data_IF_882200422018
#
_entry.id   IF_882200422018
#
_cell.length_a   1.000
_cell.length_b   1.000
_cell.length_c   1.000
_cell.angle_alpha   90.00
_cell.angle_beta   90.00
_cell.angle_gamma   90.00
#
_symmetry.space_group_name_H-M   'P 1'
#
loop_
_entity.id
_entity.type
_entity.pdbx_description
1 polymer ?
#
# COMPACT_ATOMS: atom_id res chain seq x y z
N UNK A 1 -48.04 6.69 39.98
CA UNK A 1 -47.16 8.16 39.90
C UNK A 1 -45.84 8.35 40.10
N UNK A 2 -45.93 8.31 41.49
CA UNK A 2 -44.61 8.28 42.38
C UNK A 2 -43.41 7.21 41.66
N UNK A 3 -43.31 6.31 40.82
CA UNK A 3 -42.49 5.72 40.54
C UNK A 3 -41.78 6.15 39.43
N UNK A 4 -43.03 7.36 38.96
CA UNK A 4 -42.49 7.77 37.13
C UNK A 4 -41.13 8.95 37.91
N UNK A 5 -41.64 9.95 39.43
CA UNK A 5 -41.43 10.76 39.21
C UNK A 5 -39.74 10.62 40.01
N UNK A 6 -39.59 9.19 41.05
CA UNK A 6 -38.38 9.00 41.56
C UNK A 6 -37.49 8.17 40.29
N UNK A 7 -37.91 7.95 39.48
CA UNK A 7 -37.08 7.27 37.96
C UNK A 7 -36.50 9.01 37.38
N UNK A 8 -37.20 9.90 37.35
CA UNK A 8 -36.56 10.91 36.38
C UNK A 8 -35.42 11.92 37.18
N UNK A 9 -35.86 11.93 38.49
CA UNK A 9 -34.77 12.58 39.54
C UNK A 9 -34.02 12.13 39.47
N UNK A 10 -33.79 10.24 39.40
CA UNK A 10 -32.43 9.37 39.15
C UNK A 10 -31.88 9.62 37.96
N UNK A 11 -32.80 9.54 36.68
CA UNK A 11 -31.86 9.76 35.60
C UNK A 11 -31.41 11.08 35.46
N UNK A 12 -31.89 12.32 35.73
CA UNK A 12 -30.70 13.45 36.04
C UNK A 12 -29.92 13.39 36.56
N UNK A 13 -29.49 13.02 38.01
CA UNK A 13 -28.93 12.94 39.16
C UNK A 13 -27.71 11.72 38.27
N UNK A 14 -27.98 10.86 38.05
CA UNK A 14 -27.42 9.77 36.69
C UNK A 14 -26.26 10.42 35.91
N UNK A 15 -27.09 11.74 35.06
CA UNK A 15 -26.62 12.73 33.61
C UNK A 15 -25.51 13.18 34.81
N UNK A 16 -26.01 13.83 35.38
CA UNK A 16 -24.97 14.93 36.02
C UNK A 16 -23.83 14.52 37.00
N UNK A 17 -24.42 12.94 37.11
CA UNK A 17 -22.58 12.43 37.81
C UNK A 17 -21.88 11.49 36.53
N UNK A 18 -21.98 12.01 35.26
CA UNK A 18 -21.84 11.20 34.07
C UNK A 18 -21.51 9.86 34.51
N UNK A 19 -22.63 9.11 34.86
CA UNK A 19 -22.67 7.47 35.25
C UNK A 19 -24.01 7.23 33.62
N UNK A 20 -23.90 7.12 33.14
CA UNK A 20 -24.33 6.69 31.65
C UNK A 20 -24.67 5.30 31.60
N UNK A 21 -24.26 4.65 32.86
CA UNK A 21 -24.53 2.67 32.71
C UNK A 21 -26.29 2.70 32.60
N UNK A 22 -27.15 2.98 33.37
CA UNK A 22 -28.25 2.61 32.79
C UNK A 22 -28.95 2.72 31.81
N UNK A 23 -28.45 4.20 31.04
CA UNK A 23 -28.45 4.34 29.69
C UNK A 23 -28.02 3.67 28.69
N UNK A 24 -27.18 3.02 28.69
CA UNK A 24 -26.40 2.06 27.80
C UNK A 24 -26.70 0.54 27.94
N UNK A 25 -27.19 0.08 29.22
CA UNK A 25 -28.15 -1.15 29.62
C UNK A 25 -29.80 -1.09 28.92
N UNK A 26 -30.03 0.18 29.06
CA UNK A 26 -31.83 0.30 28.19
C UNK A 26 -31.44 0.49 26.77
N UNK A 27 -30.58 1.16 26.47
CA UNK A 27 -30.59 1.08 24.72
C UNK A 27 -30.09 -0.34 24.05
N UNK A 28 -29.16 -1.37 24.49
CA UNK A 28 -29.13 -2.28 24.57
C UNK A 28 -30.08 -2.88 24.26
N UNK A 29 -30.93 -2.89 25.08
CA UNK A 29 -32.62 -3.68 25.09
C UNK A 29 -33.23 -3.30 24.06
N UNK A 30 -33.29 -2.27 23.72
CA UNK A 30 -34.09 -1.50 22.27
C UNK A 30 -35.34 -0.61 23.33
N UNK A 31 -35.33 -0.11 24.64
CA UNK A 31 -36.34 0.01 25.43
C UNK A 31 -36.86 1.69 24.95
N UNK A 32 -36.79 2.10 24.15
CA UNK A 32 -37.01 3.60 23.52
C UNK A 32 -37.38 4.23 24.58
N UNK A 33 -38.42 3.96 25.88
CA UNK A 33 -38.68 4.97 26.67
C UNK A 33 -37.65 5.44 27.41
N UNK A 34 -36.65 4.98 28.05
CA UNK A 34 -35.53 5.50 28.45
C UNK A 34 -34.50 6.45 27.74
N UNK A 35 -34.52 6.14 26.43
CA UNK A 35 -33.87 6.79 25.52
C UNK A 35 -34.77 8.48 25.18
N UNK A 36 -35.93 8.10 25.01
CA UNK A 36 -36.65 9.19 24.51
C UNK A 36 -36.22 10.60 25.63
N UNK A 37 -36.42 9.87 27.17
CA UNK A 37 -36.40 10.73 28.60
C UNK A 37 -35.16 11.41 28.54
N UNK A 38 -34.22 10.57 28.04
CA UNK A 38 -32.54 10.98 27.66
C UNK A 38 -32.72 12.37 26.94
N UNK A 39 -32.98 11.98 25.55
CA UNK A 39 -33.01 12.88 24.52
C UNK A 39 -34.27 14.46 24.97
N UNK A 40 -35.10 14.17 25.58
CA UNK A 40 -35.39 15.46 26.07
C UNK A 40 -34.92 16.13 26.72
N UNK A 41 -34.39 15.62 28.41
CA UNK A 41 -34.18 16.22 29.21
C UNK A 41 -32.43 16.53 29.23
N UNK A 42 -31.34 15.92 28.49
CA UNK A 42 -30.43 16.05 28.28
C UNK A 42 -29.77 17.41 27.19
N UNK A 43 -29.12 18.43 28.01
CA UNK A 43 -28.27 19.40 27.03
C UNK A 43 -27.48 18.56 25.80
N UNK A 44 -27.34 19.43 24.75
CA UNK A 44 -26.35 18.69 23.84
C UNK A 44 -24.97 18.85 24.09
N UNK A 45 -24.44 19.34 25.27
CA UNK A 45 -23.16 18.99 25.66
C UNK A 45 -23.17 17.67 26.30
N UNK A 46 -24.16 17.15 26.80
CA UNK A 46 -24.23 15.87 28.00
C UNK A 46 -24.26 14.79 26.83
N UNK A 47 -25.47 14.99 25.67
CA UNK A 47 -24.94 13.90 24.31
C UNK A 47 -23.82 13.92 23.72
N UNK A 48 -22.82 15.04 24.05
CA UNK A 48 -21.39 15.02 23.31
C UNK A 48 -20.64 14.02 24.50
N UNK A 49 -20.58 14.04 25.74
CA UNK A 49 -19.89 13.66 26.54
C UNK A 49 -19.93 12.22 25.89
N UNK A 50 -21.05 11.16 25.85
CA UNK A 50 -21.11 10.18 25.50
C UNK A 50 -20.31 9.87 24.14
N UNK A 51 -19.92 10.83 23.38
CA UNK A 51 -19.92 9.94 22.38
C UNK A 51 -17.86 10.71 21.93
N UNK A 52 -17.46 11.14 23.58
CA UNK A 52 -16.22 11.59 23.15
C UNK A 52 -15.26 10.24 23.80
N UNK A 53 -14.77 9.91 22.23
CA UNK A 53 -13.43 8.69 22.14
C UNK A 53 -12.15 8.20 23.18
N UNK A 54 -12.48 9.03 24.18
CA UNK A 54 -11.62 8.66 25.50
C UNK A 54 -12.64 8.13 26.89
N UNK A 55 -13.75 8.13 26.63
CA UNK A 55 -14.60 7.73 27.52
C UNK A 55 -15.10 6.16 27.56
N UNK A 56 -14.74 5.27 26.34
CA UNK A 56 -14.92 4.52 25.86
C UNK A 56 -14.04 3.32 25.35
N UNK A 57 -13.41 2.72 26.26
CA UNK A 57 -12.70 1.63 25.98
C UNK A 57 -13.05 0.31 25.35
N UNK A 58 -14.22 0.33 25.57
CA UNK A 58 -15.03 -0.88 24.94
C UNK A 58 -16.84 -0.78 24.44
N UNK A 59 -17.18 -1.06 23.27
CA UNK A 59 -17.82 -2.44 23.21
C UNK A 59 -19.17 -2.41 22.98
N UNK A 60 -20.07 -1.01 22.79
CA UNK A 60 -21.25 -0.90 22.01
C UNK A 60 -21.78 0.13 21.27
N UNK A 61 -20.92 -0.44 20.30
CA UNK A 61 -21.55 0.62 19.08
C UNK A 61 -22.89 0.41 18.59
N UNK A 62 -23.35 -0.90 18.98
CA UNK A 62 -25.01 -1.00 18.92
C UNK A 62 -26.14 0.15 19.92
N UNK A 63 -25.02 0.25 20.82
CA UNK A 63 -26.00 1.40 21.90
C UNK A 63 -25.45 2.94 21.04
N UNK A 64 -24.48 3.00 20.12
CA UNK A 64 -24.48 4.28 19.56
C UNK A 64 -25.20 4.58 18.32
N UNK A 65 -25.35 3.48 17.71
CA UNK A 65 -26.08 3.63 16.61
C UNK A 65 -27.61 3.59 16.79
N UNK A 66 -28.28 2.70 17.80
CA UNK A 66 -29.42 3.33 18.28
C UNK A 66 -29.68 4.78 18.76
N UNK A 67 -28.91 5.23 19.75
CA UNK A 67 -29.25 6.95 19.93
C UNK A 67 -28.66 7.39 19.36
N UNK A 68 -27.92 7.81 18.28
CA UNK A 68 -28.10 8.56 17.16
C UNK A 68 -29.57 8.20 16.28
N UNK A 69 -29.38 7.40 15.67
CA UNK A 69 -30.70 6.97 15.19
C UNK A 69 -31.85 7.53 15.31
N UNK A 70 -32.18 7.58 16.47
CA UNK A 70 -33.53 7.94 17.33
C UNK A 70 -33.33 9.31 17.90
N UNK A 71 -32.00 10.27 17.95
CA UNK A 71 -31.31 11.08 17.28
C UNK A 71 -31.70 11.85 16.75
N UNK A 72 -31.35 11.39 14.96
CA UNK A 72 -31.96 12.07 14.01
C UNK A 72 -33.48 11.92 13.59
N UNK A 73 -34.22 10.78 14.17
CA UNK A 73 -35.65 10.95 14.25
C UNK A 73 -36.50 11.65 15.14
N UNK A 74 -35.93 12.15 16.19
CA UNK A 74 -36.63 12.55 17.30
C UNK A 74 -36.00 13.84 18.19
N UNK A 75 -34.90 14.62 17.44
CA UNK A 75 -34.26 15.28 17.99
C UNK A 75 -33.39 15.97 16.85
N UNK A 76 -33.70 16.05 15.35
CA UNK A 76 -32.57 16.24 14.46
C UNK A 76 -31.17 17.61 14.46
N UNK A 77 -31.18 18.50 15.13
CA UNK A 77 -30.90 19.31 15.65
C UNK A 77 -30.20 19.20 16.59
N UNK A 78 -30.42 17.88 17.42
CA UNK A 78 -29.09 17.44 18.70
C UNK A 78 -28.02 16.20 17.70
N UNK A 79 -28.94 15.56 16.58
CA UNK A 79 -27.98 14.57 15.74
C UNK A 79 -27.29 15.56 15.11
N UNK A 80 -27.65 16.09 14.70
CA UNK A 80 -26.05 17.13 13.48
C UNK A 80 -25.31 17.82 14.42
N UNK A 81 -25.84 18.63 15.61
CA UNK A 81 -24.54 19.21 16.37
C UNK A 81 -23.98 18.04 16.88
N UNK A 82 -24.08 16.25 17.12
CA UNK A 82 -23.47 15.57 17.36
C UNK A 82 -22.27 15.40 16.33
N UNK A 83 -22.82 14.63 15.20
CA UNK A 83 -22.43 14.59 13.78
C UNK A 83 -21.28 15.16 13.58
N UNK A 84 -21.67 17.03 13.73
CA UNK A 84 -20.78 18.03 13.33
C UNK A 84 -19.78 17.72 14.34
N UNK A 85 -19.77 17.69 15.71
CA UNK A 85 -18.87 17.74 16.71
C UNK A 85 -17.91 16.57 16.72
N UNK A 86 -18.12 15.56 16.09
CA UNK A 86 -17.01 14.53 16.32
C UNK A 86 -16.17 14.67 14.55
N UNK A 87 -16.44 15.48 13.95
CA UNK A 87 -15.95 15.89 12.64
C UNK A 87 -16.58 14.83 12.08
N UNK A 88 -17.79 14.25 11.55
CA UNK A 88 -18.21 13.09 10.83
C UNK A 88 -17.60 11.91 11.17
N UNK A 89 -17.03 11.62 12.33
CA UNK A 89 -16.17 10.29 12.27
C UNK A 89 -17.02 9.22 12.83
N UNK A 90 -18.08 9.54 13.23
CA UNK A 90 -20.07 8.14 13.35
C UNK A 90 -19.85 7.64 11.28
N UNK A 91 -19.28 8.38 10.47
CA UNK A 91 -20.01 7.63 8.97
C UNK A 91 -18.83 6.24 9.01
N UNK A 92 -17.16 6.73 9.31
CA UNK A 92 -16.70 6.15 9.22
C UNK A 92 -17.03 4.70 10.28
N UNK A 93 -17.52 5.15 11.37
CA UNK A 93 -18.54 3.53 11.73
C UNK A 93 -19.70 3.32 11.10
N UNK A 94 -20.22 3.89 10.68
CA UNK A 94 -21.48 3.12 10.00
C UNK A 94 -20.90 2.58 8.72
N UNK A 95 -19.65 2.61 8.05
CA UNK A 95 -19.30 2.20 6.86
C UNK A 95 -18.35 1.04 7.44
N UNK A 96 -17.47 0.48 8.73
CA UNK A 96 -16.93 -0.31 9.47
C UNK A 96 -17.99 -1.61 9.64
N UNK A 97 -19.56 -1.18 10.04
CA UNK A 97 -20.25 -2.14 10.48
C UNK A 97 -21.75 -2.58 9.52
N UNK A 98 -21.20 -1.61 8.16
CA UNK A 98 -22.42 -1.98 7.24
C UNK A 98 -23.96 -1.58 7.33
N UNK A 99 -24.08 -0.54 8.66
CA UNK A 99 -25.33 0.06 9.09
C UNK A 99 -25.68 1.08 8.34
N UNK A 100 -26.59 0.27 6.85
CA UNK A 100 -27.19 0.84 5.82
C UNK A 100 -28.15 1.62 6.18
N UNK A 101 -29.37 1.09 6.86
CA UNK A 101 -30.57 1.76 7.65
C UNK A 101 -30.30 2.38 8.41
N UNK A 102 -29.35 2.44 8.95
CA UNK A 102 -28.84 4.19 10.15
C UNK A 102 -28.67 5.11 8.81
N UNK A 103 -27.80 4.96 7.76
CA UNK A 103 -27.38 6.15 7.03
C UNK A 103 -28.99 6.46 6.20
N UNK A 104 -29.77 5.51 5.99
CA UNK A 104 -30.90 6.20 5.28
C UNK A 104 -31.82 6.67 6.28
N UNK A 105 -31.81 6.34 7.61
CA UNK A 105 -32.40 7.49 8.19
C UNK A 105 -32.06 8.73 8.51
N UNK A 106 -30.87 8.96 8.51
CA UNK A 106 -29.76 10.08 8.27
C UNK A 106 -30.20 11.09 7.07
N UNK A 107 -30.23 10.38 5.77
CA UNK A 107 -30.89 10.93 4.88
C UNK A 107 -32.20 11.35 4.55
N UNK A 108 -33.08 10.49 4.93
CA UNK A 108 -34.29 10.67 5.05
C UNK A 108 -34.74 12.06 6.35
N UNK A 109 -34.35 12.50 7.40
CA UNK A 109 -34.84 12.52 8.51
C UNK A 109 -33.62 14.22 8.47
N UNK A 110 -32.47 14.12 7.98
CA UNK A 110 -31.61 15.16 8.30
C UNK A 110 -32.34 16.31 6.77
N UNK A 111 -31.98 17.84 7.61
CA UNK A 111 -32.53 18.90 6.62
C UNK A 111 -31.51 19.15 5.46
N UNK A 112 -31.96 19.49 3.98
CA UNK A 112 -31.13 19.08 2.61
C UNK A 112 -29.98 19.70 3.01
N UNK A 113 -30.14 21.10 2.98
CA UNK A 113 -28.31 21.82 3.67
C UNK A 113 -27.35 20.77 4.44
N UNK A 114 -27.84 20.15 5.45
CA UNK A 114 -26.86 19.06 6.42
C UNK A 114 -26.59 18.20 5.34
N UNK A 115 -27.64 17.41 5.12
CA UNK A 115 -27.54 16.36 4.34
C UNK A 115 -26.23 16.46 3.15
N UNK A 116 -26.56 17.54 2.71
CA UNK A 116 -25.39 17.97 1.49
C UNK A 116 -24.14 18.47 2.11
N UNK A 117 -23.94 18.77 2.74
CA UNK A 117 -22.88 18.75 3.77
C UNK A 117 -22.00 17.49 4.52
N UNK A 118 -22.82 16.67 4.54
CA UNK A 118 -22.65 15.44 4.97
C UNK A 118 -22.38 14.59 3.65
N UNK A 119 -22.98 14.27 2.77
CA UNK A 119 -22.59 13.93 1.50
C UNK A 119 -21.02 14.77 0.74
N UNK A 120 -21.07 16.04 0.96
CA UNK A 120 -19.70 16.90 0.44
C UNK A 120 -18.53 15.90 1.84
N UNK A 121 -18.58 15.49 2.69
CA UNK A 121 -17.43 15.69 3.43
C UNK A 121 -16.59 14.60 2.75
N UNK A 122 -15.43 14.82 3.33
CA UNK A 122 -13.94 14.17 2.69
C UNK A 122 -14.07 13.34 1.12
N UNK A 123 -14.45 14.90 0.49
CA UNK A 123 -14.67 14.52 -1.10
C UNK A 123 -15.53 13.54 -1.57
N UNK A 124 -16.61 13.78 -1.31
CA UNK A 124 -17.70 12.41 -1.19
C UNK A 124 -17.48 11.08 -1.25
N UNK A 125 -16.65 10.73 -0.33
CA UNK A 125 -16.32 9.48 0.44
C UNK A 125 -16.87 8.54 0.51
N UNK A 126 -18.32 9.02 1.50
CA UNK A 126 -19.51 8.36 1.54
C UNK A 126 -19.87 7.34 0.10
N UNK A 127 -20.15 8.12 -0.87
CA UNK A 127 -20.59 7.76 -2.17
C UNK A 127 -19.67 6.84 -2.79
N UNK A 128 -18.13 7.05 -2.86
CA UNK A 128 -17.38 6.47 -3.49
C UNK A 128 -16.99 5.13 -2.47
N UNK A 129 -16.11 5.22 -1.59
CA UNK A 129 -15.96 4.31 -0.86
C UNK A 129 -16.80 3.18 -0.08
N UNK A 130 -17.72 3.88 0.78
CA UNK A 130 -18.80 3.17 0.76
C UNK A 130 -20.25 2.57 0.29
N UNK A 131 -20.88 3.31 -0.61
CA UNK A 131 -21.94 2.65 -0.94
C UNK A 131 -21.54 2.10 -2.79
N UNK A 132 -20.48 2.43 -3.52
CA UNK A 132 -19.90 2.06 -4.33
C UNK A 132 -18.94 0.84 -4.22
N UNK A 133 -18.19 1.20 -3.32
CA UNK A 133 -17.50 -0.04 -3.08
C UNK A 133 -17.87 -1.28 -2.59
N UNK A 134 -18.73 -1.03 -1.50
CA UNK A 134 -19.27 -2.13 -1.28
C UNK A 134 -20.75 -2.38 -1.45
N UNK A 135 -21.22 -2.52 -2.97
CA UNK A 135 -22.02 -2.74 -4.16
C UNK A 135 -23.63 -2.63 -3.29
N UNK A 136 -23.52 -1.33 -3.01
CA UNK A 136 -25.12 -0.92 -2.50
C UNK A 136 -25.34 0.49 -3.64
N UNK A 137 -25.79 -0.14 -4.04
CA UNK A 137 -26.89 0.73 -5.24
C UNK A 137 -27.95 1.54 -4.89
N UNK A 138 -28.69 0.93 -4.24
CA UNK A 138 -29.94 1.55 -3.48
C UNK A 138 -29.27 2.88 -2.78
N UNK A 139 -28.55 3.09 -1.76
CA UNK A 139 -27.46 3.49 -1.11
C UNK A 139 -27.25 5.05 -2.31
N UNK A 140 -27.15 4.74 -3.03
CA UNK A 140 -26.26 5.57 -4.33
C UNK A 140 -27.16 6.58 -4.63
N UNK A 141 -28.20 5.42 -5.09
CA UNK A 141 -29.44 6.16 -5.87
C UNK A 141 -30.44 7.30 -4.78
N UNK A 142 -30.28 6.63 -3.59
CA UNK A 142 -30.87 7.56 -2.36
C UNK A 142 -30.49 9.26 -2.20
N UNK A 143 -28.92 8.49 -2.32
CA UNK A 143 -27.84 9.83 -1.71
C UNK A 143 -28.17 10.89 -3.21
N UNK A 144 -28.07 10.01 -4.49
CA UNK A 144 -28.65 10.95 -5.88
C UNK A 144 -30.02 11.66 -5.86
N UNK A 145 -31.25 10.82 -5.42
CA UNK A 145 -32.25 11.93 -5.25
C UNK A 145 -32.57 12.32 -4.21
N UNK A 146 -31.85 12.67 -2.98
CA UNK A 146 -31.77 13.30 -1.98
C UNK A 146 -30.66 14.70 -2.14
N UNK A 147 -29.82 14.38 -3.16
CA UNK A 147 -29.16 15.00 -3.63
C UNK A 147 -28.72 15.57 -5.43
N UNK A 148 -29.84 16.30 -5.70
CA UNK A 148 -29.71 15.81 -7.06
C UNK A 148 -28.48 16.85 -7.61
N UNK A 149 -28.78 17.99 -6.86
CA UNK A 149 -27.68 19.17 -7.68
C UNK A 149 -26.60 18.69 -7.49
N UNK A 150 -26.23 17.56 -6.48
CA UNK A 150 -24.26 17.30 -5.94
C UNK A 150 -24.72 16.31 -7.13
N UNK A 151 -25.12 15.46 -7.74
CA UNK A 151 -24.90 13.90 -8.04
C UNK A 151 -23.61 14.39 -9.47
N UNK A 152 -23.70 14.76 -10.50
CA UNK A 152 -22.47 14.71 -11.40
C UNK A 152 -21.03 15.26 -10.05
N UNK A 153 -21.40 15.65 -9.24
CA UNK A 153 -19.76 16.11 -8.57
C UNK A 153 -19.30 15.01 -7.65
N UNK A 154 -20.19 14.21 -6.96
CA UNK A 154 -20.24 13.01 -6.55
C UNK A 154 -19.59 11.96 -7.34
N UNK A 155 -20.10 11.54 -8.90
CA UNK A 155 -19.69 10.58 -9.95
C UNK A 155 -18.22 11.58 -10.03
N UNK A 156 -17.92 12.76 -10.21
CA UNK A 156 -16.96 13.55 -10.29
C UNK A 156 -15.22 12.97 -9.44
N UNK A 157 -15.85 13.40 -8.31
CA UNK A 157 -15.09 12.95 -7.10
C UNK A 157 -13.93 12.09 -7.16
N UNK A 158 -13.17 12.81 -6.58
CA UNK A 158 -11.43 12.37 -6.61
C UNK A 158 -11.30 11.38 -7.46
N UNK A 159 -11.25 12.26 -8.78
CA UNK A 159 -11.36 11.54 -10.29
C UNK A 159 -12.33 10.29 -11.02
N UNK A 160 -13.23 10.54 -10.77
CA UNK A 160 -14.01 9.48 -10.27
C UNK A 160 -14.22 8.39 -9.69
N UNK A 161 -13.96 8.40 -8.69
CA UNK A 161 -13.66 7.49 -7.27
C UNK A 161 -14.89 6.29 -7.11
N UNK A 162 -15.47 6.45 -7.13
CA UNK A 162 -17.05 5.70 -7.30
C UNK A 162 -17.36 4.54 -8.40
N UNK A 163 -16.63 5.33 -9.15
CA UNK A 163 -16.41 4.12 -10.44
C UNK A 163 -15.51 3.36 -10.14
N UNK A 164 -14.30 3.66 -10.27
CA UNK A 164 -12.81 2.93 -9.87
C UNK A 164 -13.47 1.81 -8.63
N UNK A 165 -14.04 2.44 -7.75
CA UNK A 165 -14.11 1.42 -6.27
C UNK A 165 -15.48 0.63 -6.93
N UNK A 166 -16.68 0.84 -7.55
CA UNK A 166 -17.63 -0.13 -8.22
C UNK A 166 -16.96 -0.59 -8.66
N UNK A 167 -15.71 -0.92 -9.93
CA UNK A 167 -15.17 -1.54 -10.79
C UNK A 167 -14.41 -2.72 -10.12
N UNK A 168 -13.42 -1.72 -9.25
CA UNK A 168 -12.34 -2.91 -8.81
C UNK A 168 -13.41 -3.97 -7.32
N UNK A 169 -14.49 -3.57 -7.22
CA UNK A 169 -15.19 -4.61 -5.95
C UNK A 169 -16.17 -5.04 -7.78
N UNK A 170 -16.05 -5.57 -8.54
CA UNK A 170 -17.11 -5.71 -9.41
C UNK A 170 -18.48 -5.68 -9.87
N UNK A 171 -18.87 -4.63 -9.57
CA UNK A 171 -20.43 -4.35 -8.76
C UNK A 171 -20.91 -3.33 -10.73
N UNK A 172 -21.50 -4.56 -11.44
CA UNK A 172 -21.16 -4.16 -12.50
C UNK A 172 -22.80 -3.54 -12.50
N UNK A 173 -23.58 -3.76 -11.70
CA UNK A 173 -25.58 -3.03 -11.82
C UNK A 173 -25.20 -1.42 -11.61
N UNK A 174 -23.37 -1.11 -10.58
CA UNK A 174 -23.41 0.43 -10.18
C UNK A 174 -22.79 0.85 -11.34
N UNK A 175 -21.79 0.07 -11.66
CA UNK A 175 -21.28 0.88 -13.04
C UNK A 175 -22.28 0.91 -14.08
N UNK A 176 -22.71 -0.29 -14.33
CA UNK A 176 -24.37 0.61 -15.40
C UNK A 176 -25.46 1.90 -14.94
N UNK A 177 -25.68 1.66 -13.55
CA UNK A 177 -26.16 3.16 -13.49
C UNK A 177 -25.03 4.19 -13.15
N UNK A 178 -23.82 4.02 -13.27
CA UNK A 178 -23.03 5.42 -12.82
C UNK A 178 -22.82 6.00 -14.45
N UNK A 179 -22.58 4.83 -14.99
CA UNK A 179 -22.63 4.87 -16.83
C UNK A 179 -24.21 6.21 -17.52
N UNK A 180 -25.41 5.17 -17.11
CA UNK A 180 -26.53 6.27 -17.64
C UNK A 180 -26.51 7.28 -16.96
N UNK A 181 -25.90 7.38 -15.67
CA UNK A 181 -26.50 8.83 -14.74
C UNK A 181 -25.45 9.90 -14.62
N UNK A 182 -23.94 9.61 -14.59
CA UNK A 182 -22.92 10.59 -15.48
C UNK A 182 -23.43 11.73 -16.52
N UNK A 183 -22.86 12.64 -17.41
CA UNK A 183 -23.04 13.49 -17.94
C UNK A 183 -22.47 13.30 -19.81
N UNK A 184 -22.40 12.87 -20.44
CA UNK A 184 -22.44 12.67 -21.49
C UNK A 184 -20.72 12.81 -22.06
N UNK A 185 -20.27 14.50 -21.56
CA UNK A 185 -18.72 14.58 -22.10
C UNK A 185 -17.92 13.70 -20.88
N UNK A 186 -18.82 13.93 -19.51
CA UNK A 186 -17.66 13.15 -18.01
C UNK A 186 -17.65 11.80 -18.57
N UNK A 187 -18.97 10.62 -19.23
CA UNK A 187 -19.06 9.63 -19.75
C UNK A 187 -17.88 9.17 -20.31
N UNK A 188 -17.56 10.36 -21.58
CA UNK A 188 -16.52 10.09 -21.92
C UNK A 188 -15.35 10.21 -21.82
N UNK A 189 -15.08 10.80 -20.91
CA UNK A 189 -13.46 11.32 -19.81
C UNK A 189 -13.50 10.55 -18.86
N UNK A 190 -14.67 9.84 -18.01
CA UNK A 190 -14.73 8.64 -17.46
C UNK A 190 -13.83 7.39 -18.14
N UNK A 191 -14.63 6.86 -19.13
CA UNK A 191 -14.00 6.08 -20.08
C UNK A 191 -12.41 6.07 -20.86
N UNK A 192 -12.03 7.41 -20.76
CA UNK A 192 -10.45 7.59 -21.12
C UNK A 192 -9.85 7.46 -20.02
N UNK A 193 -9.96 7.75 -18.71
CA UNK A 193 -9.16 7.38 -17.76
C UNK A 193 -9.62 5.93 -17.13
N UNK A 194 -10.59 4.89 -17.80
CA UNK A 194 -10.88 3.47 -17.29
C UNK A 194 -10.80 3.11 -18.24
N UNK A 195 -10.35 2.60 -19.50
CA UNK A 195 -10.62 1.71 -20.57
C UNK A 195 -10.81 0.37 -20.48
N UNK A 196 -11.40 0.24 -19.27
CA UNK A 196 -11.67 -1.41 -18.73
C UNK A 196 -11.88 -2.78 -19.37
N UNK A 197 -12.93 -2.47 -20.76
CA UNK A 197 -13.26 -3.32 -21.40
C UNK A 197 -12.31 -3.52 -22.50
N UNK A 198 -10.61 -2.73 -22.77
CA UNK A 198 -10.13 -2.85 -22.86
C UNK A 198 -8.94 -4.53 -21.95
N UNK A 199 -8.69 -3.83 -20.79
CA UNK A 199 -7.92 -4.31 -19.70
C UNK A 199 -8.82 -5.88 -19.64
N UNK A 200 -10.14 -6.27 -19.31
CA UNK A 200 -10.27 -7.36 -19.17
C UNK A 200 -10.11 -8.41 -20.84
N UNK A 201 -10.60 -7.56 -21.71
CA UNK A 201 -9.83 -8.21 -22.90
C UNK A 201 -9.06 -9.09 -23.02
N UNK A 202 -7.89 -7.56 -22.46
CA UNK A 202 -6.19 -7.72 -22.71
C UNK A 202 -5.94 -8.77 -21.23
N UNK A 203 -6.38 -9.25 -20.39
CA UNK A 203 -6.65 -10.53 -19.75
C UNK A 203 -6.57 -11.68 -19.88
N UNK A 204 -7.86 -11.41 -20.56
CA UNK A 204 -8.54 -12.80 -20.82
C UNK A 204 -7.62 -13.36 -22.46
N UNK A 205 -7.05 -12.40 -23.16
CA UNK A 205 -6.15 -12.53 -24.29
C UNK A 205 -5.15 -13.18 -23.52
N UNK A 206 -4.71 -12.52 -22.88
CA UNK A 206 -3.25 -12.78 -22.42
C UNK A 206 -3.16 -14.43 -21.33
N UNK A 207 -3.75 -14.97 -20.95
CA UNK A 207 -4.26 -15.67 -20.04
C UNK A 207 -4.32 -16.74 -21.50
N UNK A 208 -5.65 -16.49 -22.13
CA UNK A 208 -5.50 -17.74 -23.09
C UNK A 208 -4.47 -18.09 -24.01
N UNK A 209 -3.35 -16.57 -24.34
CA UNK A 209 -1.77 -16.82 -24.65
C UNK A 209 -1.01 -17.64 -24.27
N UNK A 210 -1.43 -17.52 -23.00
CA UNK A 210 -0.34 -17.75 -21.53
C UNK A 210 -1.34 -19.54 -21.00
N UNK A 211 -1.95 -20.13 -21.44
CA UNK A 211 -2.78 -20.57 -20.88
C UNK A 211 -2.08 -22.35 -20.99
N UNK A 212 -0.65 -22.34 -21.81
CA UNK A 212 -0.34 -23.54 -21.32
C UNK A 212 1.63 -23.05 -21.65
N UNK A 213 1.85 -22.49 -20.06
CA UNK A 213 3.35 -21.89 -20.09
C UNK A 213 4.19 -23.83 -19.25
N UNK A 214 5.09 -23.82 -19.83
CA UNK A 214 5.88 -24.83 -19.28
C UNK A 214 7.17 -23.75 -18.28
N UNK A 215 7.15 -24.67 -16.65
CA UNK A 215 8.45 -24.25 -16.00
C UNK A 215 9.44 -24.52 -16.81
N UNK A 216 10.24 -23.74 -17.29
CA UNK A 216 11.52 -24.29 -17.62
C UNK A 216 13.11 -23.42 -16.88
N UNK A 217 12.47 -22.36 -16.47
CA UNK A 217 13.49 -21.93 -15.67
C UNK A 217 13.42 -21.83 -14.16
N UNK A 218 13.98 -22.75 -13.14
CA UNK A 218 13.61 -23.18 -12.25
C UNK A 218 14.75 -22.73 -11.00
N UNK A 219 15.90 -22.07 -11.60
CA UNK A 219 16.74 -21.65 -10.89
C UNK A 219 16.32 -20.01 -10.73
N UNK A 220 16.68 -19.39 -9.54
CA UNK A 220 16.55 -18.01 -9.65
C UNK A 220 18.28 -17.06 -9.54
N UNK A 221 18.04 -16.20 -10.47
CA UNK A 221 18.56 -15.14 -10.28
C UNK A 221 18.68 -13.24 -10.30
N UNK A 222 19.23 -12.49 -10.35
CA UNK A 222 19.24 -11.54 -9.68
C UNK A 222 19.05 -10.41 -11.16
N UNK A 223 20.09 -10.91 -12.22
CA UNK A 223 20.07 -10.36 -14.00
C UNK A 223 19.98 -11.76 -14.32
N UNK A 224 18.99 -11.46 -15.48
CA UNK A 224 19.16 -12.31 -16.76
C UNK A 224 19.51 -11.56 -17.98
N UNK A 225 20.08 -12.15 -19.01
CA UNK A 225 19.47 -12.12 -20.36
C UNK A 225 18.96 -12.81 -21.13
N UNK A 226 18.09 -12.86 -21.63
CA UNK A 226 17.28 -12.99 -22.42
C UNK A 226 17.51 -13.04 -24.71
N UNK A 227 17.64 -13.77 -24.89
CA UNK A 227 18.01 -13.99 -26.27
C UNK A 227 17.35 -14.33 -27.24
N UNK A 228 16.86 -13.93 -28.57
CA UNK A 228 15.75 -14.14 -29.65
C UNK A 228 16.92 -14.00 -30.54
N UNK A 229 16.96 -15.21 -32.09
CA UNK A 229 17.22 -14.44 -33.16
C UNK A 229 16.55 -13.17 -33.70
N UNK A 230 16.77 -12.32 -34.37
CA UNK A 230 16.61 -11.06 -34.97
C UNK A 230 15.52 -10.21 -33.82
N UNK A 231 15.96 -10.24 -32.46
CA UNK A 231 15.78 -9.65 -31.57
C UNK A 231 16.57 -8.99 -30.68
N UNK A 232 16.79 -7.79 -30.15
CA UNK A 232 17.34 -7.26 -28.91
C UNK A 232 17.38 -7.73 -27.75
N UNK A 233 18.62 -7.72 -27.18
CA UNK A 233 18.89 -8.68 -25.85
C UNK A 233 17.41 -7.67 -24.81
N UNK A 234 16.76 -8.86 -24.13
CA UNK A 234 16.11 -8.00 -23.15
C UNK A 234 16.85 -8.56 -21.70
N UNK A 235 17.17 -7.47 -20.80
CA UNK A 235 18.01 -7.83 -19.11
C UNK A 235 17.12 -7.88 -18.77
N UNK A 236 16.77 -8.57 -17.38
CA UNK A 236 15.56 -9.06 -16.41
C UNK A 236 16.41 -8.79 -15.07
N UNK A 237 16.71 -7.09 -14.84
CA UNK A 237 16.85 -7.07 -13.10
C UNK A 237 15.74 -7.32 -11.89
N UNK A 238 15.71 -8.16 -11.26
CA UNK A 238 14.16 -8.82 -10.63
C UNK A 238 15.22 -8.06 -8.77
N UNK A 239 14.87 -6.88 -8.55
CA UNK A 239 15.04 -5.73 -7.89
C UNK A 239 14.16 -6.15 -6.35
N UNK A 240 14.30 -5.51 -5.22
CA UNK A 240 12.95 -5.27 -4.20
C UNK A 240 13.02 -3.39 -4.38
N UNK A 241 11.58 -3.21 -4.14
CA UNK A 241 11.30 -2.02 -4.67
C UNK A 241 12.61 -1.13 -3.77
N UNK A 242 12.47 -1.58 -2.24
CA UNK A 242 13.26 -1.07 -1.08
C UNK A 242 14.47 -1.92 -0.32
N UNK A 243 15.65 -1.19 -0.92
CA UNK A 243 16.90 -1.58 -0.07
C UNK A 243 17.35 -0.73 1.27
N UNK A 244 18.18 -1.24 2.37
CA UNK A 244 19.31 -0.34 2.75
C UNK A 244 20.28 0.20 2.09
N UNK A 245 20.12 1.82 1.95
CA UNK A 245 21.35 2.86 1.04
C UNK A 245 22.53 2.43 1.18
N UNK A 246 23.15 1.82 2.03
CA UNK A 246 24.35 1.08 1.97
C UNK A 246 24.71 -0.41 1.15
N UNK A 247 23.31 -0.63 0.65
CA UNK A 247 23.35 -2.00 -0.66
C UNK A 247 23.23 -1.28 -1.52
N UNK A 248 22.48 -0.36 -1.93
CA UNK A 248 22.62 0.53 -3.48
C UNK A 248 23.34 0.76 -3.78
N UNK A 249 24.70 1.46 -3.08
CA UNK A 249 25.98 0.81 -3.72
C UNK A 249 26.39 0.23 -4.22
N UNK A 250 26.01 -0.99 -3.99
CA UNK A 250 26.38 -2.70 -4.42
C UNK A 250 25.92 -2.66 -6.00
N UNK A 251 24.62 -1.80 -6.30
CA UNK A 251 23.97 -2.41 -7.50
C UNK A 251 24.17 -0.44 -8.58
N UNK A 252 24.65 0.34 -8.20
CA UNK A 252 25.06 1.41 -8.76
C UNK A 252 26.21 0.82 -9.95
N UNK A 253 26.77 0.41 -9.61
CA UNK A 253 28.12 0.18 -10.93
C UNK A 253 27.86 -1.44 -11.90
N UNK A 254 26.91 -2.25 -10.89
CA UNK A 254 25.94 -2.65 -11.76
C UNK A 254 25.26 -2.20 -12.94
N UNK A 255 23.90 -1.62 -12.32
CA UNK A 255 23.02 -0.78 -13.02
C UNK A 255 23.92 0.54 -14.13
N UNK A 256 25.28 0.74 -13.56
CA UNK A 256 26.03 1.50 -15.10
C UNK A 256 25.95 0.63 -15.95
N UNK A 257 26.73 -0.26 -15.69
CA UNK A 257 27.30 -1.61 -17.09
C UNK A 257 26.19 -1.40 -17.86
N UNK A 258 24.90 -1.78 -16.94
CA UNK A 258 23.98 -2.12 -18.17
C UNK A 258 22.90 -1.53 -18.42
N UNK A 259 22.75 -0.12 -18.13
CA UNK A 259 22.14 1.20 -18.91
C UNK A 259 23.13 1.66 -19.83
N UNK A 260 24.02 1.27 -19.87
CA UNK A 260 24.98 1.67 -21.30
C UNK A 260 24.84 0.87 -22.54
N UNK A 261 24.32 -0.43 -21.82
CA UNK A 261 24.23 -1.59 -22.88
C UNK A 261 22.59 -1.75 -23.57
N UNK A 262 21.76 -0.84 -22.97
CA UNK A 262 20.50 -0.70 -23.44
C UNK A 262 19.91 0.97 -23.73
N UNK A 263 18.79 0.74 -24.19
CA UNK A 263 18.32 2.20 -25.22
C UNK A 263 16.89 2.13 -24.13
N UNK A 264 16.07 1.26 -23.35
CA UNK A 264 15.13 1.64 -23.15
C UNK A 264 15.02 1.10 -21.45
N UNK A 265 14.49 1.41 -20.70
CA UNK A 265 14.55 1.18 -18.88
C UNK A 265 12.71 0.99 -18.92
N UNK A 266 12.43 -0.36 -18.45
CA UNK A 266 11.47 -0.75 -17.71
C UNK A 266 10.88 -0.70 -16.51
N UNK A 267 10.69 -0.27 -16.19
CA UNK A 267 10.42 0.14 -14.57
C UNK A 267 8.82 -0.61 -14.15
N UNK A 268 9.00 -1.26 -12.69
CA UNK A 268 7.65 -1.41 -11.93
C UNK A 268 6.47 -0.28 -12.12
N UNK A 269 7.67 0.84 -11.13
CA UNK A 269 6.78 1.71 -10.49
C UNK A 269 5.33 1.70 -10.50
N UNK A 270 4.53 1.88 -9.22
CA UNK A 270 3.09 1.67 -9.06
C UNK A 270 2.84 3.30 -9.27
N UNK A 271 3.72 4.49 -8.98
CA UNK A 271 3.40 5.61 -8.81
C UNK A 271 4.31 6.39 -9.69
N UNK A 272 3.58 7.63 -10.33
CA UNK A 272 4.65 8.64 -10.87
C UNK A 272 5.67 9.32 -10.00
N UNK A 273 6.70 9.77 -10.09
CA UNK A 273 7.90 10.22 -8.96
C UNK A 273 7.26 11.69 -8.86
N UNK A 274 6.43 12.27 -9.60
CA UNK A 274 6.15 13.62 -8.90
C UNK A 274 4.73 14.31 -8.06
N UNK A 275 4.04 13.32 -8.36
CA UNK A 275 2.71 13.55 -7.59
C UNK A 275 2.26 12.95 -5.69
N UNK A 276 3.18 12.25 -5.74
CA UNK A 276 3.42 11.63 -4.16
C UNK A 276 4.80 12.33 -3.27
N UNK A 277 5.57 12.93 -4.23
CA UNK A 277 6.48 13.70 -3.41
C UNK A 277 6.02 15.09 -2.54
N UNK A 278 5.25 14.95 -2.53
CA UNK A 278 4.51 16.06 -1.82
C UNK A 278 4.11 15.56 -0.45
N UNK A 279 3.83 14.33 -0.05
CA UNK A 279 4.04 13.79 1.59
C UNK A 279 4.56 12.79 1.66
N UNK A 280 5.80 12.03 0.93
CA UNK A 280 6.18 10.83 1.62
C UNK A 280 7.78 11.95 1.91
N UNK A 281 7.77 11.47 3.02
CA UNK A 281 9.32 12.06 3.27
C UNK A 281 9.94 10.37 3.00
N UNK A 282 11.26 10.19 2.49
CA UNK A 282 11.98 8.93 2.04
C UNK A 282 12.65 8.65 3.41
N UNK A 283 12.26 7.87 3.81
CA UNK A 283 13.21 7.57 5.03
C UNK A 283 14.92 7.40 4.61
N UNK A 284 15.52 8.01 5.99
CA UNK A 284 17.07 7.99 5.65
C UNK A 284 18.19 6.92 5.07
N UNK A 285 17.67 5.68 5.64
CA UNK A 285 18.24 4.24 5.61
C UNK A 285 18.16 3.96 4.47
N UNK A 286 16.67 3.91 3.64
CA UNK A 286 16.23 3.32 2.27
C UNK A 286 16.13 3.72 1.33
N UNK A 287 16.65 3.03 -0.13
CA UNK A 287 16.60 3.90 -1.08
C UNK A 287 15.55 2.72 -1.89
N UNK A 288 14.78 3.62 -2.63
CA UNK A 288 14.17 2.65 -3.76
C UNK A 288 15.10 2.38 -4.91
N UNK A 289 15.40 0.97 -5.26
CA UNK A 289 15.96 0.42 -6.60
C UNK A 289 15.89 0.91 -7.80
N UNK A 290 14.38 1.20 -7.65
CA UNK A 290 13.78 1.59 -9.33
C UNK A 290 13.65 2.89 -9.70
N UNK A 291 13.32 3.65 -8.39
CA UNK A 291 13.75 4.90 -8.67
C UNK A 291 15.44 5.43 -8.82
N UNK A 292 16.34 4.66 -8.20
CA UNK A 292 17.84 4.61 -8.72
C UNK A 292 17.77 4.51 -10.23
N UNK A 293 17.51 3.28 -10.33
CA UNK A 293 17.70 2.96 -11.87
C UNK A 293 17.10 3.69 -12.98
N UNK A 294 15.77 4.48 -12.54
CA UNK A 294 14.80 5.88 -13.17
C UNK A 294 15.69 6.57 -13.37
N UNK A 295 15.74 7.48 -12.61
CA UNK A 295 17.04 8.65 -12.20
C UNK A 295 18.20 8.67 -13.15
N UNK A 296 18.91 7.43 -13.33
CA UNK A 296 19.97 7.37 -13.75
C UNK A 296 20.35 7.27 -15.28
N UNK A 297 18.94 5.74 -15.36
CA UNK A 297 18.24 6.28 -16.76
C UNK A 297 18.01 7.37 -17.18
N UNK A 298 17.43 8.45 -16.66
CA UNK A 298 16.87 9.78 -17.17
C UNK A 298 18.30 10.58 -17.51
N UNK A 299 19.54 10.98 -16.39
CA UNK A 299 20.51 11.46 -16.68
C UNK A 299 21.46 10.94 -17.79
N UNK A 300 21.67 9.32 -18.26
CA UNK A 300 22.48 8.62 -19.74
C UNK A 300 21.36 8.85 -20.92
N UNK A 301 20.22 9.59 -20.78
CA UNK A 301 19.53 10.48 -22.10
C UNK A 301 18.66 8.72 -22.60
N UNK A 302 17.81 7.99 -21.91
CA UNK A 302 17.41 6.34 -21.80
C UNK A 302 16.16 6.90 -22.10
N UNK A 303 15.83 5.74 -22.82
CA UNK A 303 13.58 5.65 -22.87
C UNK A 303 13.70 5.41 -21.66
N UNK A 304 12.61 5.84 -21.26
CA UNK A 304 11.77 4.97 -19.80
C UNK A 304 10.72 4.86 -20.23
N UNK A 305 9.81 3.67 -19.76
CA UNK A 305 8.70 3.29 -19.97
C UNK A 305 8.61 2.73 -18.64
N UNK A 306 7.03 2.79 -17.85
CA UNK A 306 6.60 2.65 -16.64
C UNK A 306 5.21 1.13 -17.62
N UNK A 307 6.05 0.03 -16.64
CA UNK A 307 5.82 -1.15 -17.11
C UNK A 307 3.85 -0.81 -16.67
N UNK A 308 3.77 -0.55 -15.09
CA UNK A 308 2.39 -0.24 -14.57
C UNK A 308 2.05 1.05 -15.47
N UNK A 309 0.41 0.84 -16.00
CA UNK A 309 -0.32 1.42 -15.66
C UNK A 309 -1.09 1.53 -14.77
N UNK A 310 -2.28 2.45 -14.03
CA UNK A 310 -3.05 2.67 -13.30
C UNK A 310 -3.94 1.43 -13.73
N UNK A 311 -4.45 1.09 -14.84
CA UNK A 311 -5.27 -0.41 -15.15
C UNK A 311 -5.13 -1.02 -14.58
N UNK A 312 -3.42 -1.71 -14.99
CA UNK A 312 -3.09 -2.99 -14.38
C UNK A 312 -2.63 -2.92 -12.77
N UNK A 313 -2.59 -1.93 -12.11
CA UNK A 313 -2.80 -1.82 -11.17
C UNK A 313 -3.66 -2.16 -9.95
N UNK A 314 -4.53 -1.94 -10.60
CA UNK A 314 -6.00 -1.94 -10.21
C UNK A 314 -7.03 -3.24 -10.33
N UNK A 315 -6.46 -3.63 -11.53
CA UNK A 315 -6.78 -5.17 -11.51
C UNK A 315 -6.33 -6.51 -10.97
N UNK A 316 -4.85 -6.12 -10.25
CA UNK A 316 -4.30 -6.72 -9.49
C UNK A 316 -4.37 -6.72 -7.94
N UNK A 317 -5.52 -5.74 -7.67
CA UNK A 317 -5.79 -5.13 -6.10
C UNK A 317 -6.94 -5.06 -5.87
N UNK A 318 -7.90 -6.03 -6.32
CA UNK A 318 -8.90 -6.69 -5.07
C UNK A 318 -8.71 -6.79 -3.78
N UNK A 319 -8.95 -5.71 -3.08
CA UNK A 319 -9.16 -5.76 -1.19
C UNK A 319 -8.02 -5.58 -1.18
N UNK A 320 -6.58 -4.70 -1.46
CA UNK A 320 -5.64 -4.52 -0.46
C UNK A 320 -5.24 -3.19 -0.57
N UNK A 321 -5.65 -2.55 0.60
CA UNK A 321 -5.10 -1.17 1.13
C UNK A 321 -3.76 -0.62 1.04
N UNK A 322 -3.09 -0.71 -0.36
CA UNK A 322 -1.97 -0.43 -0.56
C UNK A 322 -1.39 1.18 0.73
N UNK A 323 -2.22 1.88 0.43
CA UNK A 323 -1.72 3.44 1.02
C UNK A 323 -1.20 2.68 2.43
N UNK A 324 -2.21 1.74 3.23
CA UNK A 324 -1.25 1.40 4.42
C UNK A 324 -0.82 0.67 4.48
N UNK A 325 -0.60 -0.67 3.54
CA UNK A 325 0.74 -1.22 3.52
C UNK A 325 2.18 -0.95 3.29
N UNK A 326 1.88 -0.02 2.30
CA UNK A 326 2.92 0.63 2.01
C UNK A 326 3.92 1.35 2.82
N UNK A 327 2.92 2.28 3.28
CA UNK A 327 3.75 3.24 4.63
C UNK A 327 4.03 1.85 5.85
N UNK A 328 3.32 1.19 6.55
CA UNK A 328 3.05 0.48 7.41
C UNK A 328 4.90 -0.51 6.84
N UNK A 329 4.55 -1.09 5.69
CA UNK A 329 5.75 -1.76 5.56
C UNK A 329 7.37 -1.01 5.17
N UNK A 330 7.11 0.17 4.48
CA UNK A 330 8.42 1.14 4.54
C UNK A 330 8.71 1.58 6.52
N UNK A 331 7.69 1.97 6.90
CA UNK A 331 8.19 2.10 8.69
C UNK A 331 8.32 0.57 9.28
N UNK A 332 8.26 -0.47 8.86
CA UNK A 332 9.01 -1.69 9.37
C UNK A 332 10.26 -2.19 8.76
N UNK A 333 10.26 -1.70 7.36
CA UNK A 333 11.45 -1.92 6.97
C UNK A 333 12.82 -0.65 7.64
N UNK A 334 11.99 0.06 7.55
CA UNK A 334 12.70 1.27 8.64
C UNK A 334 13.36 1.28 9.72
N UNK A 335 12.34 0.95 11.35
CA UNK A 335 12.33 0.35 12.37
C UNK A 335 13.33 -1.14 12.50
N UNK A 336 13.52 -2.01 11.14
CA UNK A 336 13.91 -3.91 11.58
C UNK A 336 15.19 -3.65 10.38
N UNK A 337 16.06 -2.52 10.25
CA UNK A 337 16.83 -2.44 8.98
C UNK A 337 17.73 -3.73 8.85
N UNK A 338 18.71 -4.09 10.33
CA UNK A 338 18.85 -5.40 10.37
C UNK A 338 18.46 -6.66 10.33
N UNK A 339 17.10 -7.04 10.33
CA UNK A 339 16.17 -8.03 10.60
C UNK A 339 16.06 -7.70 8.65
N UNK A 340 15.81 -7.06 8.45
CA UNK A 340 16.06 -6.47 6.54
C UNK A 340 16.86 -6.48 5.61
N UNK A 341 18.05 -6.55 6.74
CA UNK A 341 19.55 -6.60 5.92
C UNK A 341 19.58 -8.16 5.88
N UNK A 342 19.11 -8.96 6.99
CA UNK A 342 19.11 -10.54 7.22
C UNK A 342 18.40 -10.77 6.27
N UNK A 343 17.14 -11.05 6.03
CA UNK A 343 16.30 -11.19 4.51
C UNK A 343 16.62 -10.94 3.67
N UNK A 344 17.22 -9.66 3.33
CA UNK A 344 18.45 -9.29 1.85
C UNK A 344 19.30 -10.33 1.46
N UNK A 345 20.01 -10.62 2.66
CA UNK A 345 21.42 -11.50 2.85
C UNK A 345 20.68 -13.00 2.56
N UNK A 346 19.59 -13.27 2.67
CA UNK A 346 18.80 -14.46 2.42
C UNK A 346 18.70 -14.47 1.18
N UNK A 347 17.79 -13.90 0.85
CA UNK A 347 17.33 -13.51 -0.50
C UNK A 347 19.23 -13.41 -1.58
N UNK A 348 19.67 -12.75 -1.63
CA UNK A 348 21.08 -12.33 -2.47
C UNK A 348 21.36 -13.82 -2.29
N UNK A 349 21.06 -14.55 -1.07
CA UNK A 349 21.98 -15.82 -0.96
C UNK A 349 21.36 -17.04 -2.29
N UNK A 350 19.83 -16.89 -2.17
CA UNK A 350 18.78 -18.01 -2.48
C UNK A 350 17.59 -17.18 -2.96
N UNK A 351 17.72 -16.54 -3.95
CA UNK A 351 16.49 -15.86 -4.80
C UNK A 351 15.28 -16.82 -4.49
N UNK A 352 15.38 -18.46 -4.68
CA UNK A 352 14.33 -19.11 -4.59
C UNK A 352 13.68 -19.70 -3.47
N UNK A 353 14.38 -19.05 -2.42
CA UNK A 353 13.37 -19.29 -1.13
C UNK A 353 12.15 -18.48 -0.77
N UNK A 354 12.15 -17.37 -1.73
CA UNK A 354 10.96 -16.47 -1.58
C UNK A 354 9.69 -17.36 -2.14
N UNK A 355 9.37 -18.36 -0.83
CA UNK A 355 7.38 -18.87 -1.22
C UNK A 355 6.51 -17.28 -1.37
N UNK A 356 6.46 -17.13 -2.44
CA UNK A 356 5.10 -15.71 -3.10
C UNK A 356 4.22 -15.78 -2.28
N UNK A 357 3.85 -14.55 -1.45
CA UNK A 357 2.73 -14.17 -0.62
C UNK A 357 2.32 -13.65 -2.16
N UNK A 358 0.95 -14.13 -2.18
CA UNK A 358 0.53 -13.35 -3.95
C UNK A 358 1.38 -13.74 -4.88
N UNK A 359 0.80 -15.39 -5.36
CA UNK A 359 1.20 -15.68 -7.01
C UNK A 359 0.06 -15.03 -7.64
N UNK A 360 -1.35 -14.93 -7.41
CA UNK A 360 -2.15 -14.14 -8.42
C UNK A 360 -1.83 -13.20 -9.35
N UNK A 361 -1.68 -11.88 -8.50
CA UNK A 361 -1.44 -10.65 -8.90
C UNK A 361 0.03 -10.41 -9.78
N UNK A 362 1.13 -10.88 -9.64
CA UNK A 362 2.44 -11.14 -9.98
C UNK A 362 2.20 -11.50 -11.55
N UNK A 363 1.25 -12.90 -11.54
CA UNK A 363 1.42 -13.59 -12.75
C UNK A 363 0.38 -13.10 -13.82
N UNK A 364 -1.01 -12.43 -13.29
CA UNK A 364 -0.87 -11.60 -14.40
C UNK A 364 -0.50 -10.57 -14.82
N UNK A 365 0.18 -9.60 -13.96
CA UNK A 365 0.59 -8.31 -14.46
C UNK A 365 2.31 -8.40 -15.37
N UNK A 366 2.42 -9.88 -15.34
CA UNK A 366 3.63 -10.16 -16.36
C UNK A 366 3.08 -10.66 -17.32
N UNK A 367 2.09 -11.10 -17.74
CA UNK A 367 1.31 -11.43 -18.68
C UNK A 367 0.95 -10.43 -19.47
N UNK A 368 0.53 -9.75 -19.33
CA UNK A 368 0.20 -7.96 -19.81
C UNK A 368 1.63 -6.81 -20.27
N UNK A 369 2.59 -7.42 -19.47
CA UNK A 369 3.71 -6.61 -19.82
C UNK A 369 4.95 -7.28 -20.79
N UNK A 370 4.67 -8.29 -20.92
CA UNK A 370 5.21 -9.09 -22.04
C UNK A 370 4.95 -8.19 -23.70
N UNK A 371 3.53 -7.63 -24.11
CA UNK A 371 3.73 -7.83 -24.94
C UNK A 371 4.19 -6.13 -25.23
N UNK A 372 4.41 -4.92 -24.11
CA UNK A 372 5.30 -4.12 -24.40
C UNK A 372 7.35 -4.47 -24.13
N UNK A 373 7.36 -5.74 -23.49
CA UNK A 373 8.63 -5.93 -23.65
C UNK A 373 8.87 -6.63 -24.95
N UNK A 374 8.17 -7.40 -24.99
CA UNK A 374 8.44 -8.38 -27.12
C UNK A 374 8.32 -7.03 -27.86
N UNK A 375 7.51 -6.46 -28.20
CA UNK A 375 7.42 -5.14 -28.78
C UNK A 375 9.07 -4.66 -29.11
N UNK A 376 9.12 -3.90 -27.50
CA UNK A 376 10.85 -3.37 -27.61
C UNK A 376 11.69 -4.15 -28.37
N UNK A 377 11.98 -5.33 -27.42
CA UNK A 377 13.22 -6.27 -28.45
C UNK A 377 12.64 -6.82 -29.47
N UNK A 378 11.62 -6.48 -30.56
CA UNK A 378 11.94 -6.79 -31.67
C UNK A 378 11.67 -5.60 -32.44
N UNK A 379 11.27 -4.47 -32.50
CA UNK A 379 12.24 -3.37 -32.69
C UNK A 379 13.40 -2.90 -32.41
N UNK A 380 14.41 -3.94 -31.92
CA UNK A 380 16.27 -4.28 -32.24
C UNK A 380 16.82 -2.67 -31.46
N UNK A 381 16.05 -2.84 -30.08
CA UNK A 381 16.00 -1.81 -28.89
C UNK A 381 16.46 -2.48 -27.92
N UNK A 382 17.83 -3.17 -27.51
CA UNK A 382 18.07 -3.27 -26.09
C UNK A 382 17.61 -2.91 -25.11
N UNK A 383 16.89 -3.60 -24.01
CA UNK A 383 16.09 -2.89 -22.63
C UNK A 383 16.24 -3.60 -21.62
N UNK A 384 15.93 -2.82 -20.60
CA UNK A 384 16.34 -3.42 -18.97
C UNK A 384 15.33 -3.32 -18.33
N UNK A 385 14.46 -4.24 -18.07
CA UNK A 385 13.26 -4.25 -16.86
C UNK A 385 13.82 -4.88 -15.72
N UNK A 386 13.52 -3.40 -14.83
CA UNK A 386 13.55 -3.69 -13.61
C UNK A 386 12.31 -3.79 -12.62
N UNK A 387 12.24 -4.75 -12.07
CA UNK A 387 11.02 -5.30 -11.60
C UNK A 387 11.30 -5.77 -9.91
N UNK A 388 10.28 -5.92 -8.97
CA UNK A 388 9.99 -6.81 -7.97
C UNK A 388 10.79 -8.15 -8.29
N UNK A 389 11.42 -8.91 -7.17
CA UNK A 389 11.75 -10.32 -6.92
C UNK A 389 10.52 -11.17 -7.51
N UNK A 390 9.04 -10.62 -6.85
CA UNK A 390 8.44 -11.70 -7.15
C UNK A 390 7.98 -11.86 -8.72
N UNK A 391 8.13 -10.94 -9.76
CA UNK A 391 7.99 -11.27 -10.88
C UNK A 391 8.91 -12.38 -11.38
N UNK A 392 9.59 -12.72 -10.99
CA UNK A 392 10.75 -13.60 -11.76
C UNK A 392 10.17 -15.45 -11.31
N UNK A 393 9.39 -15.54 -10.49
CA UNK A 393 9.08 -16.75 -9.89
C UNK A 393 8.34 -17.24 -10.62
N UNK A 394 7.96 -18.54 -10.44
CA UNK A 394 6.88 -19.60 -10.83
C UNK A 394 6.88 -19.73 -12.55
N UNK A 395 5.86 -20.30 -13.13
CA UNK A 395 5.45 -20.73 -14.12
C UNK A 395 5.52 -19.42 -15.12
N UNK A 396 4.83 -18.62 -14.33
CA UNK A 396 4.57 -17.03 -15.25
C UNK A 396 5.29 -15.90 -14.68
N UNK A 397 6.37 -16.31 -14.17
CA UNK A 397 7.63 -15.46 -13.99
C UNK A 397 7.76 -15.08 -15.10
N UNK A 398 8.21 -13.59 -15.22
CA UNK A 398 9.09 -13.11 -16.43
C UNK A 398 9.83 -13.95 -17.11
N UNK A 399 11.06 -14.37 -16.78
CA UNK A 399 11.80 -15.65 -17.19
C UNK A 399 11.51 -16.73 -18.18
N UNK A 400 10.09 -17.56 -17.62
CA UNK A 400 9.41 -18.40 -18.25
C UNK A 400 8.68 -17.65 -19.09
N UNK A 401 8.11 -17.00 -18.93
CA UNK A 401 7.25 -16.45 -20.32
C UNK A 401 8.38 -16.04 -21.34
N UNK A 402 9.17 -14.83 -21.09
CA UNK A 402 10.58 -15.11 -21.88
C UNK A 402 10.73 -16.61 -22.75
N UNK A 403 10.84 -17.56 -22.17
CA UNK A 403 11.24 -18.89 -22.58
C UNK A 403 9.91 -19.27 -23.29
N UNK A 404 9.26 -19.18 -23.32
CA UNK A 404 7.93 -19.63 -23.55
C UNK A 404 8.08 -19.07 -25.05
N UNK A 405 7.80 -17.48 -25.29
CA UNK A 405 8.29 -16.78 -26.40
C UNK A 405 9.47 -17.13 -27.33
N UNK A 406 10.19 -18.21 -26.84
CA UNK A 406 11.40 -18.71 -27.59
C UNK A 406 12.85 -17.85 -27.39
N UNK A 407 12.39 -17.05 -26.19
CA UNK A 407 14.00 -16.34 -26.00
C UNK A 407 14.95 -17.38 -25.06
N UNK A 408 16.42 -17.87 -25.30
CA UNK A 408 17.36 -18.29 -24.66
C UNK A 408 17.59 -17.53 -23.34
N UNK A 409 17.66 -17.89 -21.83
CA UNK A 409 17.78 -17.61 -20.76
C UNK A 409 19.13 -17.88 -20.59
N UNK A 410 20.32 -16.72 -20.20
CA UNK A 410 21.36 -16.69 -19.73
C UNK A 410 21.13 -16.47 -18.12
N UNK A 411 21.45 -17.10 -17.47
CA UNK A 411 21.79 -15.46 -15.49
C UNK A 411 23.01 -15.39 -15.94
N UNK A 412 23.34 -14.02 -15.70
CA UNK A 412 24.27 -13.21 -15.47
C UNK A 412 24.92 -12.83 -13.97
N UNK A 413 23.58 -12.83 -12.99
CA UNK A 413 24.35 -12.91 -11.98
C UNK A 413 23.53 -13.19 -10.97
N UNK A 414 23.70 -14.83 -10.71
CA UNK A 414 22.64 -15.40 -9.90
C UNK A 414 22.93 -14.84 -7.97
N UNK A 415 23.71 -13.96 -7.21
CA UNK A 415 23.73 -13.67 -6.32
C UNK A 415 24.16 -12.21 -6.60
N UNK A 416 23.67 -11.35 -5.84
CA UNK A 416 24.30 -9.75 -5.94
C UNK A 416 25.53 -9.24 -5.47
N UNK A 417 25.82 -8.53 -6.06
CA UNK A 417 27.92 -8.24 -6.15
C UNK A 417 27.94 -8.11 -4.41
N UNK A 418 29.48 -7.90 -4.21
CA UNK A 418 29.95 -7.55 -3.11
C UNK A 418 29.47 -6.55 -2.92
N UNK A 419 29.56 -6.17 -1.60
CA UNK A 419 30.21 -4.80 -1.25
C UNK A 419 31.36 -4.29 -1.33
N UNK A 420 31.77 -3.02 -1.42
CA UNK A 420 33.00 -2.37 -1.94
C UNK A 420 34.04 -2.62 -0.20
N UNK A 421 32.81 -3.28 1.02
CA UNK A 421 33.32 -2.97 2.23
C UNK A 421 33.39 -4.69 2.41
N UNK A 422 32.68 -5.36 1.75
CA UNK A 422 33.31 -7.07 1.53
C UNK A 422 34.39 -7.19 0.93
N UNK A 423 34.82 -6.46 -0.25
CA UNK A 423 35.77 -6.25 -1.25
C UNK A 423 37.13 -6.37 -0.43
N UNK A 424 36.67 -4.73 0.28
CA UNK A 424 38.27 -4.75 1.27
C UNK A 424 38.16 -5.58 2.05
N UNK A 425 37.18 -5.78 2.58
CA UNK A 425 37.29 -6.95 4.02
C UNK A 425 38.15 -8.35 3.32
N UNK A 426 37.36 -8.53 2.27
CA UNK A 426 38.60 -9.96 1.44
C UNK A 426 39.83 -9.61 1.15
N UNK A 427 40.18 -7.85 0.68
CA UNK A 427 41.21 -8.23 0.51
C UNK A 427 42.32 -7.88 1.23
N UNK A 428 41.67 -7.67 2.64
CA UNK A 428 42.19 -7.74 3.88
C UNK A 428 42.63 -8.94 4.43
N UNK A 429 41.85 -9.99 4.45
CA UNK A 429 41.69 -11.01 5.27
C UNK A 429 42.58 -12.78 3.84
N UNK A 430 42.53 -11.62 2.32
CA UNK A 430 43.31 -12.66 1.79
C UNK A 430 44.63 -13.27 2.03
N UNK A 431 45.25 -14.36 1.95
CA UNK A 431 47.09 -14.65 1.70
C UNK A 431 47.79 -13.49 1.61
N UNK A 432 47.85 -12.22 1.06
CA UNK A 432 48.64 -11.64 0.24
C UNK A 432 48.88 -10.49 1.40
N UNK A 433 48.49 -10.99 2.62
CA UNK A 433 49.28 -10.17 3.72
C UNK A 433 50.84 -10.87 4.33
N UNK A 434 50.58 -11.59 3.26
CA UNK A 434 52.16 -12.41 3.54
C UNK A 434 53.14 -11.84 2.56
N UNK A 435 52.96 -11.06 1.65
CA UNK A 435 53.75 -10.07 0.63
C UNK A 435 54.27 -9.01 1.90
N UNK A 436 53.70 -8.11 2.96
CA UNK A 436 54.04 -7.27 3.69
C UNK A 436 54.48 -7.99 4.62
N UNK A 437 54.55 -9.14 5.20
CA UNK A 437 55.28 -9.97 6.13
C UNK A 437 57.04 -9.84 5.68
N UNK A 438 57.19 -10.55 4.34
CA UNK A 438 58.38 -10.93 3.80
C UNK A 438 59.72 -9.41 3.77
N UNK A 439 59.21 -8.91 4.06
CA UNK A 439 60.30 -7.05 4.13
C UNK A 439 60.14 -6.51 5.62
N UNK A 440 59.81 -7.35 6.47
CA UNK A 440 59.65 -6.80 7.68
C UNK A 440 60.91 -7.23 8.43
N UNK A 441 62.50 -6.35 8.64
CA UNK A 441 63.37 -6.65 9.14
C UNK A 441 64.00 -7.65 10.16
N UNK A 442 64.25 -8.74 10.25
CA UNK A 442 63.62 -9.55 11.64
C UNK A 442 64.63 -8.45 12.55
N UNK A 443 63.97 -7.87 13.50
CA UNK A 443 63.91 -7.41 14.95
C UNK A 443 65.19 -8.26 15.62
N UNK A 444 66.28 -7.60 16.01
CA UNK A 444 67.79 -8.79 16.43
C UNK A 444 67.11 -9.07 18.17
N UNK A 445 66.69 -10.05 17.74
CA UNK A 445 67.25 -10.93 19.16
C UNK A 445 68.20 -10.57 20.07
N UNK A 446 68.18 -9.58 20.87
CA UNK A 446 68.55 -9.30 21.80
C UNK A 446 68.12 -10.37 22.99
N UNK A 447 69.33 -11.10 23.31
CA UNK A 447 69.31 -12.08 24.69
C UNK A 447 68.70 -11.64 25.86
N UNK A 448 67.90 -11.29 26.23
CA UNK A 448 67.76 -11.35 27.43
C UNK A 448 67.97 -11.89 28.10
N UNK A 449 69.92 -12.27 28.73
CA UNK A 449 70.18 -12.58 29.63
C UNK A 449 69.83 -12.21 31.13
N UNK A 450 69.21 -13.57 31.97
CA UNK A 450 68.92 -13.33 32.92
C UNK A 450 69.70 -12.54 34.10
N UNK A 451 69.25 -11.53 34.30
CA UNK A 451 70.09 -10.82 35.74
C UNK A 451 69.58 -11.58 37.13
N UNK A 452 71.30 -11.91 37.83
CA UNK A 452 70.16 -13.01 39.31
C UNK A 452 69.98 -12.14 40.08
N UNK A 453 68.87 -12.81 41.19
CA UNK A 453 68.20 -11.93 42.24
C UNK A 453 69.60 -11.57 43.37
N UNK A 454 69.04 -10.64 43.86
CA UNK A 454 69.14 -10.42 45.60
C UNK A 454 70.28 -9.61 45.94
N UNK A 455 70.02 -8.50 46.12
CA UNK A 455 70.62 -7.82 47.80
C UNK A 455 70.25 -6.40 48.02
N UNK A 456 70.01 -6.43 49.52
CA UNK A 456 69.03 -5.19 50.54
C UNK A 456 70.32 -4.85 51.20
N UNK A 457 69.59 -3.50 51.49
CA UNK A 457 69.55 -2.46 52.86
C UNK A 457 70.56 -1.42 52.14
N UNK A 458 70.69 -0.73 53.04
CA UNK A 458 69.93 -0.16 54.04
C UNK A 458 69.46 1.43 54.06
N UNK A 459 68.45 1.73 55.18
CA UNK A 459 68.27 3.10 55.32
C UNK A 459 69.06 3.64 56.63
N UNK A 460 69.65 5.05 56.81
CA UNK A 460 69.27 6.09 57.71
C UNK A 460 69.90 7.07 57.07
N UNK A 461 69.99 8.21 58.25
CA UNK A 461 69.72 8.13 59.81
C UNK A 461 68.89 8.48 60.06
#
# INVERSE_FOLDING_TARGET
>A
MLHKAAAHEYLLEEIEADNYRLLREEAGTGQHTVLSRFVQLASTESVKILFNKEMYPFGDETFRNHLITYLVIHAPEKAWSLIESDNYGFLYLAKLFSFTSFLECIVKNLAPERLRALIAYDDYDLFSSYAAREGNLEFMKLLALHAPDCTQAMIKAQGYGAYLAAFNAGHQDILSWLEETVEPACLAEMKMYFPHARLDSAIDTAQKKYAVVEERITEGAFLWQASKKGHAPVYLFSTSHYIPVDLAERFEGLLDNFLDKVDTLFTEHDVPPMEIRREYVPHPNLTSLDELAWDKAARMGKRQKILENREILFAGLEGLDESRESSETVSYFAENSDEVRAFYNVYFSNPCLIKSVNKGHSEIRNMLWMEAILAESASQRPCLVAVGAAHNLGIYGLPNLLAHEGYALTPLAKTAPPSAKDLLRDLLRGPRLSFFRRNAPSLPTESLEAAPAGAALPLSP
#
